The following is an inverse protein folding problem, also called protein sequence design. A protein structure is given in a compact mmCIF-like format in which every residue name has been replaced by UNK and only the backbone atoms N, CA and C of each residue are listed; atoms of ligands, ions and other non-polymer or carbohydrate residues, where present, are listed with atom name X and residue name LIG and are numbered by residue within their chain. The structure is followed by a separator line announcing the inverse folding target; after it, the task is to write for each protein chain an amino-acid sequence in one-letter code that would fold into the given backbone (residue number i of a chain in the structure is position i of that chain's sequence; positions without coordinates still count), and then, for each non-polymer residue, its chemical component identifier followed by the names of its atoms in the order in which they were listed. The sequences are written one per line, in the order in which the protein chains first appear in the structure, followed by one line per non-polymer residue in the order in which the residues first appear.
data_IF_193163006462
#
_entry.id   IF_193163006462
#
_cell.length_a   1.000
_cell.length_b   1.000
_cell.length_c   1.000
_cell.angle_alpha   90.00
_cell.angle_beta   90.00
_cell.angle_gamma   90.00
#
_symmetry.space_group_name_H-M   'P 1'
#
loop_
_entity.id
_entity.type
_entity.pdbx_description
1 polymer ?
#
# COMPACT_ATOMS: atom_id res chain seq x y z
N UNK A 1 17.36 10.53 -25.70
CA UNK A 1 16.57 9.67 -25.82
C UNK A 1 16.24 8.63 -24.20
N UNK A 2 17.34 8.38 -23.28
CA UNK A 2 17.62 7.24 -22.12
C UNK A 2 17.04 7.95 -21.17
N UNK A 3 17.03 10.03 -21.03
CA UNK A 3 16.49 10.20 -19.87
C UNK A 3 15.38 10.46 -19.66
N UNK A 4 14.57 10.34 -20.43
CA UNK A 4 13.20 9.86 -20.13
C UNK A 4 12.50 8.78 -19.38
N UNK A 5 13.65 7.59 -19.83
CA UNK A 5 13.12 6.39 -19.40
C UNK A 5 13.06 6.39 -17.57
N UNK A 6 14.73 7.12 -17.40
CA UNK A 6 14.67 7.14 -16.55
C UNK A 6 14.00 7.77 -15.40
N UNK A 7 13.58 8.97 -15.88
CA UNK A 7 12.54 10.05 -14.84
C UNK A 7 11.27 8.76 -14.53
N UNK A 8 10.51 7.93 -15.36
CA UNK A 8 10.07 7.34 -14.61
C UNK A 8 10.25 5.95 -13.81
N UNK A 9 11.50 6.09 -13.26
CA UNK A 9 12.05 4.61 -12.60
C UNK A 9 12.52 5.86 -11.00
N UNK A 10 12.09 7.19 -11.38
CA UNK A 10 12.40 7.76 -9.90
C UNK A 10 11.95 7.61 -8.71
N UNK A 11 11.00 6.45 -8.63
CA UNK A 11 10.52 6.26 -7.51
C UNK A 11 11.24 5.04 -6.70
N UNK A 12 11.28 3.92 -7.60
CA UNK A 12 12.62 2.88 -7.21
C UNK A 12 13.81 3.55 -6.85
N UNK A 13 14.68 4.40 -7.34
CA UNK A 13 15.70 5.09 -7.46
C UNK A 13 15.69 5.68 -6.22
N UNK A 14 14.68 6.36 -5.56
CA UNK A 14 14.75 7.24 -4.16
C UNK A 14 14.52 6.07 -3.44
N UNK A 15 13.62 4.85 -3.45
CA UNK A 15 13.71 3.66 -2.43
C UNK A 15 15.35 2.81 -2.11
N UNK A 16 15.58 2.55 -3.24
CA UNK A 16 17.05 2.26 -2.88
C UNK A 16 18.07 2.96 -2.56
N UNK A 17 18.11 4.65 -2.38
CA UNK A 17 18.39 5.21 -1.95
C UNK A 17 18.60 4.88 -0.27
N UNK A 18 16.94 5.53 -0.26
CA UNK A 18 16.37 5.00 1.23
C UNK A 18 17.02 4.08 1.78
N UNK A 19 17.06 3.21 1.46
CA UNK A 19 17.39 1.87 1.81
C UNK A 19 19.34 1.43 1.99
N UNK A 20 20.06 2.29 1.16
CA UNK A 20 21.00 2.40 1.22
C UNK A 20 21.48 3.23 2.58
N UNK A 21 20.49 4.71 2.78
CA UNK A 21 20.67 4.76 3.75
C UNK A 21 20.53 4.56 4.89
N UNK A 22 19.10 3.73 4.97
CA UNK A 22 19.03 2.90 6.27
C UNK A 22 20.34 2.10 6.55
N UNK A 23 20.73 0.80 6.00
CA UNK A 23 21.35 0.08 5.74
C UNK A 23 22.65 0.95 6.51
N UNK A 24 23.43 1.82 6.21
CA UNK A 24 24.83 2.76 6.40
C UNK A 24 23.92 3.43 7.39
N UNK A 25 23.02 3.92 8.07
CA UNK A 25 22.46 4.33 9.48
C UNK A 25 23.00 3.19 10.15
N UNK A 26 22.28 2.11 10.50
CA UNK A 26 22.18 0.94 11.27
C UNK A 26 24.10 0.62 11.57
N UNK A 27 24.53 0.51 10.56
CA UNK A 27 25.55 0.31 10.33
C UNK A 27 26.49 0.87 11.65
N UNK A 28 26.27 2.48 11.56
CA UNK A 28 27.21 3.81 11.78
C UNK A 28 26.28 4.04 13.58
N UNK A 29 25.40 3.87 13.65
CA UNK A 29 24.54 4.51 14.85
C UNK A 29 23.80 3.11 15.96
N UNK A 30 24.14 1.80 15.07
CA UNK A 30 22.98 0.75 16.01
C UNK A 30 23.53 -0.49 15.59
N UNK A 31 24.72 -1.43 15.85
CA UNK A 31 25.16 -2.48 15.58
C UNK A 31 24.31 -3.57 15.16
N UNK A 32 24.61 -3.20 13.54
CA UNK A 32 23.62 -4.29 12.28
C UNK A 32 22.01 -4.56 13.03
N UNK A 33 21.23 -3.63 13.08
CA UNK A 33 19.77 -4.29 13.81
C UNK A 33 19.16 -4.53 12.13
N UNK A 34 18.91 -6.13 12.52
CA UNK A 34 18.38 -7.07 11.29
C UNK A 34 16.43 -6.36 11.10
N UNK A 35 16.26 -6.06 11.87
CA UNK A 35 14.70 -5.86 11.84
C UNK A 35 14.50 -4.56 11.34
N UNK A 36 15.51 -3.56 11.28
CA UNK A 36 15.33 -2.08 10.67
C UNK A 36 15.81 -2.42 9.21
N UNK A 37 16.71 -3.40 8.94
CA UNK A 37 17.12 -3.91 8.02
C UNK A 37 16.08 -4.32 6.91
N UNK A 38 15.37 -5.38 7.17
CA UNK A 38 14.20 -6.06 7.18
C UNK A 38 13.25 -5.37 6.65
N UNK A 39 12.64 -4.24 7.81
CA UNK A 39 11.57 -3.77 7.36
C UNK A 39 11.96 -2.51 6.23
N UNK A 40 12.96 -2.26 6.27
CA UNK A 40 13.28 -1.25 4.69
C UNK A 40 13.48 -1.78 3.75
N UNK A 41 14.02 -3.35 3.42
CA UNK A 41 14.01 -4.09 2.65
C UNK A 41 12.21 -4.21 1.94
N UNK A 42 11.84 -4.78 2.96
CA UNK A 42 9.98 -4.71 2.73
C UNK A 42 9.26 -3.80 2.07
N UNK A 43 9.86 -2.36 2.39
CA UNK A 43 9.98 -1.25 1.80
C UNK A 43 9.52 -0.93 0.67
N UNK A 44 11.16 -1.34 0.12
CA UNK A 44 11.74 -0.90 -1.14
C UNK A 44 11.25 -1.86 -1.86
N UNK A 45 11.11 -3.04 -1.55
CA UNK A 45 10.18 -4.33 -2.64
C UNK A 45 8.69 -3.53 -2.82
N UNK A 46 8.02 -2.98 -1.69
CA UNK A 46 6.30 -2.72 -2.19
C UNK A 46 6.49 -1.77 -3.33
N UNK A 47 7.45 -0.32 -2.71
CA UNK A 47 7.58 0.44 -3.93
C UNK A 47 8.02 -0.03 -5.25
N UNK A 48 8.95 -0.87 -5.43
CA UNK A 48 9.53 -1.66 -6.49
C UNK A 48 8.51 -1.86 -7.14
N UNK A 49 7.64 -2.42 -6.54
CA UNK A 49 6.45 -3.17 -7.88
C UNK A 49 5.13 -2.15 -8.11
N UNK A 50 5.18 -1.27 -7.34
CA UNK A 50 4.33 -0.02 -7.23
C UNK A 50 4.81 0.90 -8.59
N UNK A 51 5.57 0.75 -8.51
CA UNK A 51 6.54 1.49 -9.78
C UNK A 51 6.90 0.75 -10.97
N UNK A 52 6.69 -0.59 -10.86
CA UNK A 52 6.72 -1.35 -12.46
C UNK A 52 5.09 -1.14 -12.90
N UNK A 53 4.61 -1.98 -11.84
CA UNK A 53 2.83 -1.68 -12.46
C UNK A 53 2.73 0.05 -13.39
N UNK A 54 3.36 1.02 -12.61
CA UNK A 54 3.08 2.20 -13.35
C UNK A 54 3.79 2.55 -14.26
N UNK A 55 4.93 1.99 -14.47
CA UNK A 55 5.95 1.81 -15.72
C UNK A 55 5.22 1.32 -16.88
N UNK A 56 4.44 -0.15 -16.28
CA UNK A 56 3.99 -0.88 -17.59
C UNK A 56 2.97 -0.48 -17.78
N UNK A 57 1.92 0.08 -16.85
CA UNK A 57 0.65 0.87 -17.43
C UNK A 57 0.57 2.14 -18.01
N UNK A 58 1.67 2.74 -18.29
CA UNK A 58 1.89 4.41 -19.29
C UNK A 58 2.39 4.08 -20.67
N UNK A 59 1.18 3.08 -21.31
CA UNK A 59 1.20 3.03 -22.72
C UNK A 59 0.45 3.67 -23.88
N UNK A 60 -0.44 4.39 -22.78
CA UNK A 60 -1.28 5.29 -23.65
C UNK A 60 -1.06 6.71 -23.00
N UNK A 61 -1.28 7.98 -24.54
CA UNK A 61 -0.70 8.73 -24.73
C UNK A 61 -2.39 9.70 -23.87
N UNK A 62 -2.97 9.15 -23.18
CA UNK A 62 -4.48 9.52 -22.60
C UNK A 62 -3.97 10.45 -21.59
N UNK A 63 -5.12 11.61 -21.18
CA UNK A 63 -4.75 12.58 -20.00
C UNK A 63 -5.08 11.73 -18.70
N UNK A 64 -3.99 11.63 -17.29
CA UNK A 64 -3.88 10.76 -16.77
C UNK A 64 -4.67 10.71 -15.58
N UNK A 65 -5.47 12.04 -15.75
CA UNK A 65 -6.92 12.15 -14.87
C UNK A 65 -8.04 12.37 -15.64
N UNK A 66 -8.87 11.22 -15.93
CA UNK A 66 -10.56 11.87 -16.72
C UNK A 66 -11.16 12.11 -15.16
N UNK A 67 -12.29 12.92 -15.39
CA UNK A 67 -12.71 13.33 -14.41
C UNK A 67 -13.49 11.89 -13.91
N UNK A 68 -13.98 11.23 -14.92
CA UNK A 68 -14.32 9.87 -14.81
C UNK A 68 -13.62 8.79 -13.74
N UNK A 69 -12.39 9.03 -14.27
CA UNK A 69 -11.42 7.94 -13.15
C UNK A 69 -11.51 8.60 -11.39
N UNK A 70 -11.07 10.10 -11.32
CA UNK A 70 -11.62 11.19 -10.39
C UNK A 70 -13.01 10.08 -9.44
N UNK A 71 -14.01 10.71 -10.29
CA UNK A 71 -15.73 10.05 -9.99
C UNK A 71 -15.60 8.95 -8.84
N UNK A 72 -14.95 8.17 -9.83
CA UNK A 72 -14.74 6.21 -9.73
C UNK A 72 -14.40 6.10 -8.60
N UNK A 73 -13.32 6.32 -8.55
CA UNK A 73 -12.39 6.20 -7.55
C UNK A 73 -12.91 6.65 -6.02
N UNK A 74 -13.67 7.90 -6.01
CA UNK A 74 -14.11 8.58 -5.11
C UNK A 74 -15.01 7.52 -4.70
N UNK A 75 -16.01 7.41 -5.63
CA UNK A 75 -17.23 6.04 -4.67
C UNK A 75 -16.77 5.18 -4.75
N UNK A 76 -15.24 4.30 -4.94
CA UNK A 76 -14.98 2.86 -4.83
C UNK A 76 -14.51 3.60 -3.41
N UNK A 77 -13.69 4.23 -2.95
CA UNK A 77 -13.49 4.48 -1.80
C UNK A 77 -14.11 4.68 -0.36
N UNK A 78 -15.39 5.03 -0.93
CA UNK A 78 -16.34 5.64 0.09
C UNK A 78 -17.28 4.44 0.32
N UNK A 79 -17.16 3.10 -0.59
CA UNK A 79 -17.93 2.09 -0.79
C UNK A 79 -17.28 1.07 -0.07
N UNK A 80 -16.25 1.14 -0.24
CA UNK A 80 -15.24 0.01 0.45
C UNK A 80 -14.99 0.26 2.09
N UNK A 81 -14.80 1.52 2.35
CA UNK A 81 -14.38 2.01 3.83
C UNK A 81 -16.14 1.37 4.65
N UNK A 82 -17.20 1.75 3.69
CA UNK A 82 -18.40 1.56 4.72
C UNK A 82 -18.80 0.14 4.34
N UNK A 83 -17.81 -0.34 3.43
CA UNK A 83 -18.19 -2.40 3.81
C UNK A 83 -17.61 -2.89 4.68
N UNK A 84 -15.89 -2.56 4.81
CA UNK A 84 -15.35 -2.76 5.69
C UNK A 84 -15.89 -1.98 6.93
N UNK A 85 -15.88 -1.17 7.37
CA UNK A 85 -16.77 -0.89 8.76
C UNK A 85 -17.96 -2.13 9.21
N UNK A 86 -18.85 -2.14 7.68
CA UNK A 86 -20.10 -2.71 8.09
C UNK A 86 -19.37 -4.44 8.91
N UNK A 87 -18.86 -4.64 7.82
CA UNK A 87 -18.29 -6.61 8.08
C UNK A 87 -17.85 -6.28 9.63
N UNK A 88 -16.61 -5.13 10.03
CA UNK A 88 -15.83 -5.61 11.24
C UNK A 88 -16.61 -5.09 12.13
N UNK A 89 -18.23 -4.59 12.12
CA UNK A 89 -19.61 -4.53 13.03
C UNK A 89 -19.88 -5.47 13.36
N UNK A 90 -19.99 -6.45 12.55
CA UNK A 90 -20.99 -7.49 12.38
C UNK A 90 -20.31 -8.51 13.20
N UNK A 91 -18.85 -8.69 12.56
CA UNK A 91 -17.85 -9.45 13.13
C UNK A 91 -17.40 -9.15 14.88
N UNK A 92 -17.66 -7.83 15.23
CA UNK A 92 -17.34 -7.63 16.73
C UNK A 92 -18.74 -8.33 17.00
N UNK A 93 -20.24 -7.78 16.73
CA UNK A 93 -21.42 -8.26 17.46
C UNK A 93 -21.53 -9.55 17.38
N UNK A 94 -21.01 -10.75 16.60
CA UNK A 94 -21.01 -12.13 16.90
C UNK A 94 -20.18 -12.29 18.02
N UNK A 95 -18.97 -12.09 17.53
CA UNK A 95 -17.79 -12.26 18.96
C UNK A 95 -18.41 -11.78 20.09
N UNK A 96 -19.48 -10.68 20.52
CA UNK A 96 -19.43 -10.47 21.13
C UNK A 96 -21.18 -11.20 22.10
N UNK A 97 -21.47 -11.88 21.30
CA UNK A 97 -22.90 -12.71 20.94
C UNK A 97 -22.33 -13.81 21.66
N UNK A 98 -21.23 -14.55 21.12
CA UNK A 98 -20.65 -15.82 21.64
C UNK A 98 -19.87 -15.51 23.08
N UNK A 99 -20.35 -14.54 24.10
CA UNK A 99 -19.41 -14.18 25.13
C UNK A 99 -18.26 -14.01 25.30
N UNK A 100 -17.60 -13.18 24.11
CA UNK A 100 -16.14 -12.52 24.13
C UNK A 100 -16.02 -11.03 24.55
N UNK A 101 -15.70 -10.97 25.39
CA UNK A 101 -15.72 -9.47 26.30
C UNK A 101 -14.69 -8.86 25.18
N UNK A 102 -13.64 -9.31 25.28
CA UNK A 102 -12.42 -8.46 25.36
C UNK A 102 -11.31 -9.33 23.83
N UNK A 103 -11.26 -8.68 22.63
CA UNK A 103 -10.29 -9.22 21.41
C UNK A 103 -9.04 -8.66 21.31
N UNK A 104 -8.40 -9.13 21.66
CA UNK A 104 -6.61 -9.21 21.12
C UNK A 104 -6.50 -7.66 20.23
N UNK A 105 -5.66 -6.69 20.66
CA UNK A 105 -5.33 -5.42 19.08
C UNK A 105 -5.05 -6.05 18.12
N UNK A 106 -3.82 -7.41 18.66
CA UNK A 106 -3.44 -7.83 17.51
C UNK A 106 -4.54 -8.06 16.25
N UNK A 107 -5.43 -8.79 16.30
CA UNK A 107 -6.59 -9.53 15.28
C UNK A 107 -7.49 -8.23 14.57
N UNK A 108 -7.65 -7.03 15.21
CA UNK A 108 -7.83 -5.49 14.90
C UNK A 108 -6.71 -4.92 13.90
N UNK A 109 -5.51 -5.11 14.45
CA UNK A 109 -4.60 -4.97 13.48
C UNK A 109 -4.74 -5.31 11.86
N UNK A 110 -4.68 -6.91 12.68
CA UNK A 110 -4.76 -7.33 11.20
C UNK A 110 -6.00 -7.40 10.40
N UNK A 111 -7.02 -7.10 10.86
CA UNK A 111 -8.27 -6.62 9.82
C UNK A 111 -8.28 -5.48 9.46
N UNK A 112 -7.38 -4.03 10.00
CA UNK A 112 -6.82 -3.14 9.16
C UNK A 112 -5.61 -3.22 7.81
N UNK A 113 -4.58 -4.24 7.92
CA UNK A 113 -4.18 -4.47 7.05
C UNK A 113 -4.20 -5.28 5.93
N UNK A 114 -5.09 -6.29 6.10
CA UNK A 114 -6.23 -6.58 5.27
C UNK A 114 -7.25 -5.69 4.25
N UNK A 115 -7.81 -4.85 4.79
CA UNK A 115 -8.22 -3.64 4.05
C UNK A 115 -7.11 -2.68 3.55
N UNK A 116 -6.14 -2.24 3.91
CA UNK A 116 -5.42 -1.35 3.39
C UNK A 116 -4.84 -2.32 1.90
N UNK A 117 -4.60 -3.37 1.88
CA UNK A 117 -4.25 -4.38 0.82
C UNK A 117 -5.20 -4.67 -0.06
N UNK A 118 -6.48 -4.68 0.29
CA UNK A 118 -7.82 -5.00 -0.46
C UNK A 118 -7.98 -3.83 -1.14
N UNK A 119 -8.02 -2.60 -0.40
CA UNK A 119 -8.22 -1.49 -0.93
C UNK A 119 -7.54 -0.74 -1.87
N UNK A 120 -6.26 -0.85 -1.42
CA UNK A 120 -5.37 -0.74 -2.28
C UNK A 120 -5.56 -1.43 -3.94
N UNK A 121 -5.47 -2.86 -3.78
CA UNK A 121 -5.75 -3.42 -5.07
C UNK A 121 -6.36 -3.13 -6.37
N UNK A 122 -7.84 -3.08 -5.46
CA UNK A 122 -9.00 -2.20 -5.97
C UNK A 122 -8.98 -1.16 -6.71
N UNK A 123 -8.51 -0.44 -5.88
CA UNK A 123 -7.85 1.10 -6.34
C UNK A 123 -7.19 0.84 -8.12
N UNK A 124 -6.56 0.02 -7.90
CA UNK A 124 -5.73 0.19 -9.33
C UNK A 124 -6.58 -0.94 -10.16
N UNK A 125 -7.55 -1.47 -9.83
CA UNK A 125 -8.81 -2.12 -10.66
C UNK A 125 -9.73 -0.91 -11.42
N UNK A 126 -10.37 -0.64 -10.96
CA UNK A 126 -10.93 1.05 -10.97
C UNK A 126 -10.62 1.71 -11.94
N UNK A 127 -8.86 2.13 -11.51
CA UNK A 127 -8.22 3.23 -12.39
C UNK A 127 -8.56 2.95 -13.77
N UNK A 128 -8.05 1.45 -13.95
CA UNK A 128 -8.47 0.86 -15.46
C UNK A 128 -9.85 0.90 -15.93
N UNK A 129 -10.97 1.06 -15.77
CA UNK A 129 -12.24 0.66 -16.22
C UNK A 129 -12.85 2.47 -15.92
#
# INVERSE_FOLDING_TARGET
MKKKKLQKWNFTIAALGGLAGMILGTFIFSVADWSAILGAFTAFVIIFIINLVYVKSKKDQTPEVDERIRLNMRKYYAVIANVFIGILFVALAVLTYMGYEQVSLMYLWMSVVVYMVVSGIGALVVIKR
#
